data_IF_953494377646
#
_entry.id   IF_953494377646
#
_cell.length_a   1.000
_cell.length_b   1.000
_cell.length_c   1.000
_cell.angle_alpha   90.00
_cell.angle_beta   90.00
_cell.angle_gamma   90.00
#
_symmetry.space_group_name_H-M   'P 1'
#
loop_
_entity.id
_entity.type
_entity.pdbx_description
1 polymer ?
#
# COMPACT_ATOMS: atom_id res chain seq x y z
N UNK A 1 12.83 -64.90 -2.04
CA UNK A 1 11.66 -64.97 -1.85
C UNK A 1 11.12 -65.07 -3.87
N UNK A 2 10.62 -66.35 -3.99
CA UNK A 2 10.24 -66.47 -5.28
C UNK A 2 9.55 -65.86 -6.52
N UNK A 3 10.41 -65.53 -7.27
CA UNK A 3 9.86 -64.52 -8.74
C UNK A 3 9.17 -65.57 -9.31
N UNK A 4 7.62 -65.83 -9.07
CA UNK A 4 6.68 -66.39 -9.93
C UNK A 4 6.52 -65.42 -10.74
N UNK A 5 7.43 -65.04 -11.58
CA UNK A 5 6.15 -64.30 -13.14
C UNK A 5 5.59 -65.55 -13.53
N UNK A 6 4.41 -65.76 -13.37
CA UNK A 6 3.59 -66.34 -14.61
C UNK A 6 4.35 -66.09 -15.41
N UNK A 7 4.37 -67.19 -16.56
CA UNK A 7 4.74 -67.23 -17.55
C UNK A 7 3.16 -66.66 -18.28
N UNK A 8 2.02 -66.05 -18.61
CA UNK A 8 1.23 -66.11 -19.35
C UNK A 8 1.51 -66.55 -20.81
N UNK A 9 1.48 -68.26 -20.79
CA UNK A 9 1.66 -68.61 -22.44
C UNK A 9 0.35 -68.14 -23.18
N UNK A 10 0.41 -67.22 -23.35
CA UNK A 10 -0.73 -66.77 -24.29
C UNK A 10 -0.97 -67.70 -25.72
N UNK A 11 -1.75 -68.17 -25.49
CA UNK A 11 -2.27 -69.19 -26.81
C UNK A 11 -2.29 -68.13 -28.29
N UNK A 12 -1.83 -69.06 -29.14
CA UNK A 12 -1.13 -68.16 -30.19
C UNK A 12 -2.62 -67.95 -31.05
N UNK A 13 -3.64 -68.62 -31.01
CA UNK A 13 -4.87 -67.79 -31.44
C UNK A 13 -5.36 -66.56 -30.73
N UNK A 14 -5.11 -66.41 -29.47
CA UNK A 14 -5.45 -65.37 -28.63
C UNK A 14 -4.12 -64.21 -29.38
N UNK A 15 -2.97 -64.23 -29.07
CA UNK A 15 -1.91 -63.64 -29.85
C UNK A 15 -2.11 -63.16 -31.15
N UNK A 16 -2.58 -63.84 -31.70
CA UNK A 16 -3.04 -63.22 -33.52
C UNK A 16 -4.08 -62.09 -33.12
N UNK A 17 -5.65 -62.75 -32.56
CA UNK A 17 -6.26 -61.71 -31.91
C UNK A 17 -6.23 -60.35 -31.64
N UNK A 18 -4.94 -60.26 -31.05
CA UNK A 18 -4.75 -58.92 -30.34
C UNK A 18 -3.46 -58.40 -31.25
N UNK A 19 -2.56 -58.79 -32.25
CA UNK A 19 -2.20 -57.98 -32.95
C UNK A 19 -2.92 -57.44 -33.94
N UNK A 20 -4.20 -58.53 -34.86
CA UNK A 20 -5.16 -58.17 -35.36
C UNK A 20 -6.18 -56.81 -35.03
N UNK A 21 -6.42 -56.80 -33.92
CA UNK A 21 -7.18 -55.67 -33.07
C UNK A 21 -6.20 -54.55 -33.00
N UNK A 22 -4.74 -54.83 -32.82
CA UNK A 22 -3.72 -53.91 -32.61
C UNK A 22 -3.73 -52.98 -34.03
N UNK A 23 -3.34 -53.80 -35.18
CA UNK A 23 -3.19 -53.22 -36.23
C UNK A 23 -4.84 -52.85 -36.49
N UNK A 24 -6.01 -53.26 -36.35
CA UNK A 24 -7.13 -52.24 -37.02
C UNK A 24 -7.19 -51.51 -36.15
N UNK A 25 -7.03 -51.03 -35.11
CA UNK A 25 -6.69 -49.78 -33.95
C UNK A 25 -5.39 -48.51 -34.91
N UNK A 26 -4.54 -48.98 -34.88
CA UNK A 26 -3.69 -48.73 -36.06
C UNK A 26 -4.04 -48.27 -36.97
N UNK A 27 -5.15 -48.37 -37.72
CA UNK A 27 -5.18 -48.12 -39.11
C UNK A 27 -6.61 -46.83 -38.74
N UNK A 28 -7.10 -47.16 -37.64
CA UNK A 28 -7.96 -46.18 -37.21
C UNK A 28 -8.07 -45.12 -36.92
N UNK A 29 -7.94 -44.20 -37.70
CA UNK A 29 -7.79 -42.85 -37.89
C UNK A 29 -8.72 -41.48 -37.01
N UNK A 30 -9.90 -42.38 -36.35
CA UNK A 30 -10.55 -41.91 -35.62
C UNK A 30 -10.04 -41.66 -34.01
N UNK A 31 -9.47 -42.80 -33.95
CA UNK A 31 -8.67 -43.30 -32.41
C UNK A 31 -7.89 -42.39 -32.36
N UNK A 32 -6.73 -42.34 -33.26
CA UNK A 32 -6.03 -41.34 -33.15
C UNK A 32 -6.35 -39.75 -33.46
N UNK A 33 -7.41 -39.41 -34.19
CA UNK A 33 -7.74 -38.05 -34.10
C UNK A 33 -8.83 -37.80 -32.29
N UNK A 34 -9.32 -38.77 -31.73
CA UNK A 34 -9.90 -38.60 -30.27
C UNK A 34 -8.11 -38.46 -29.20
N UNK A 35 -7.70 -39.46 -29.45
CA UNK A 35 -6.05 -39.18 -28.71
C UNK A 35 -5.31 -37.51 -28.84
N UNK A 36 -5.17 -37.30 -29.92
CA UNK A 36 -5.21 -35.48 -30.37
C UNK A 36 -6.18 -34.68 -29.65
N UNK A 37 -6.96 -34.81 -29.77
CA UNK A 37 -7.98 -33.90 -29.22
C UNK A 37 -7.88 -33.98 -27.41
N UNK A 38 -7.89 -35.13 -26.96
CA UNK A 38 -7.58 -35.09 -25.86
C UNK A 38 -6.30 -34.76 -25.07
N UNK A 39 -5.30 -34.82 -26.07
CA UNK A 39 -3.88 -34.20 -25.81
C UNK A 39 -4.02 -32.32 -25.83
N UNK A 40 -4.52 -31.57 -26.64
CA UNK A 40 -4.92 -30.77 -27.14
C UNK A 40 -5.53 -30.31 -25.91
N UNK A 41 -6.75 -30.63 -25.29
CA UNK A 41 -7.71 -30.04 -24.30
C UNK A 41 -7.05 -30.08 -23.25
N UNK A 42 -6.28 -31.12 -22.92
CA UNK A 42 -5.15 -31.01 -21.57
C UNK A 42 -4.19 -29.80 -21.93
N UNK A 43 -3.60 -29.44 -22.66
CA UNK A 43 -2.75 -28.44 -23.36
C UNK A 43 -3.28 -27.02 -23.24
N UNK A 44 -4.39 -27.24 -22.94
CA UNK A 44 -5.20 -25.83 -23.26
C UNK A 44 -5.48 -25.34 -21.50
N UNK A 45 -6.15 -26.81 -20.90
CA UNK A 45 -6.11 -26.25 -19.44
C UNK A 45 -5.10 -25.90 -18.91
N UNK A 46 -3.77 -26.90 -19.28
CA UNK A 46 -2.62 -26.60 -18.61
C UNK A 46 -2.24 -25.30 -18.38
N UNK A 47 -1.98 -24.36 -20.02
CA UNK A 47 -1.80 -23.36 -20.31
C UNK A 47 -2.91 -21.87 -19.69
N UNK A 48 -4.43 -22.74 -19.34
CA UNK A 48 -5.44 -21.87 -19.14
C UNK A 48 -4.51 -21.50 -17.54
N UNK A 49 -4.29 -22.38 -16.70
CA UNK A 49 -4.03 -22.75 -15.57
C UNK A 49 -2.57 -21.76 -14.99
N UNK A 50 -1.74 -22.19 -16.19
CA UNK A 50 -0.34 -21.23 -15.88
C UNK A 50 -0.59 -19.68 -16.18
N UNK A 51 -1.65 -19.28 -16.94
CA UNK A 51 -2.11 -18.03 -17.17
C UNK A 51 -2.64 -17.40 -16.09
N UNK A 52 -3.93 -18.12 -15.46
CA UNK A 52 -4.55 -17.58 -14.29
C UNK A 52 -3.65 -17.43 -13.29
N UNK A 53 -2.50 -18.34 -13.00
CA UNK A 53 -1.74 -18.30 -12.08
C UNK A 53 -0.18 -17.10 -12.04
N UNK A 54 -0.29 -16.66 -13.33
CA UNK A 54 0.54 -15.49 -13.70
C UNK A 54 -0.47 -14.48 -13.39
N UNK A 55 -1.49 -14.17 -13.90
CA UNK A 55 -2.51 -12.94 -13.54
C UNK A 55 -2.49 -13.05 -12.08
N UNK A 56 -2.89 -13.93 -11.52
CA UNK A 56 -3.04 -14.17 -9.98
C UNK A 56 -1.39 -13.59 -9.07
N UNK A 57 -0.39 -13.93 -9.35
CA UNK A 57 1.06 -13.71 -8.90
C UNK A 57 0.96 -11.70 -9.35
N UNK A 58 0.86 -11.11 -10.42
CA UNK A 58 0.87 -9.78 -10.78
C UNK A 58 -0.15 -9.13 -10.28
N UNK A 59 -1.42 -9.78 -10.30
CA UNK A 59 -2.27 -8.70 -9.09
C UNK A 59 -1.93 -8.50 -7.76
N UNK A 60 -1.40 -9.34 -7.11
CA UNK A 60 -0.88 -9.76 -5.92
C UNK A 60 0.21 -8.42 -5.75
N UNK A 61 1.01 -8.85 -6.58
CA UNK A 61 1.97 -7.93 -6.66
C UNK A 61 1.94 -6.11 -7.07
N UNK A 62 0.80 -6.12 -7.99
CA UNK A 62 0.47 -4.82 -8.22
C UNK A 62 -0.39 -4.24 -6.46
N UNK A 63 -1.04 -4.79 -5.93
CA UNK A 63 -1.67 -4.56 -4.84
C UNK A 63 -0.63 -4.90 -3.62
N UNK A 64 0.44 -4.87 -3.40
CA UNK A 64 1.30 -5.15 -2.64
C UNK A 64 1.88 -3.74 -2.67
N UNK A 65 2.38 -3.27 -4.09
CA UNK A 65 3.71 -2.06 -4.49
C UNK A 65 2.37 -0.65 -4.23
N UNK A 66 0.78 -1.10 -4.61
CA UNK A 66 -0.36 -0.04 -3.89
C UNK A 66 -0.40 0.45 -2.72
N UNK A 67 -0.46 -0.62 -2.17
CA UNK A 67 -0.56 -0.60 -0.22
C UNK A 67 0.66 0.03 0.13
N UNK A 68 1.88 -0.34 -0.17
CA UNK A 68 2.91 0.92 0.29
C UNK A 68 3.29 1.69 -0.01
N UNK A 69 2.76 2.17 -1.59
CA UNK A 69 3.10 3.72 -2.05
C UNK A 69 1.74 4.28 -0.83
N UNK A 70 0.54 4.02 -0.52
CA UNK A 70 -0.64 4.81 0.05
C UNK A 70 -0.11 4.78 1.25
N UNK A 71 0.86 3.89 2.20
CA UNK A 71 0.85 4.06 3.53
C UNK A 71 2.46 5.20 3.37
N UNK A 72 3.04 5.23 2.17
CA UNK A 72 4.28 6.53 2.25
C UNK A 72 3.39 7.51 1.95
N UNK A 73 2.68 7.90 1.03
CA UNK A 73 1.73 8.78 1.29
C UNK A 73 1.59 9.35 2.53
N UNK A 74 0.83 8.50 3.02
CA UNK A 74 -0.03 8.93 4.42
C UNK A 74 0.90 8.99 5.24
N UNK A 75 2.20 8.73 5.58
CA UNK A 75 3.33 9.07 6.33
C UNK A 75 4.04 9.87 5.80
N UNK A 76 4.17 10.76 4.57
CA UNK A 76 4.43 11.85 4.04
C UNK A 76 3.39 12.98 5.07
N UNK A 77 2.58 12.65 4.56
CA UNK A 77 1.06 13.47 4.93
C UNK A 77 1.52 14.17 6.66
N UNK A 78 1.59 12.76 7.04
CA UNK A 78 1.63 13.33 9.19
C UNK A 78 2.48 13.78 9.00
N UNK A 79 3.75 13.59 8.72
CA UNK A 79 5.13 14.51 8.78
C UNK A 79 4.97 15.71 8.17
N UNK A 80 4.21 16.40 7.73
CA UNK A 80 4.00 17.79 7.03
C UNK A 80 2.78 18.26 7.77
N UNK A 81 2.15 18.04 8.36
CA UNK A 81 1.24 18.13 8.74
C UNK A 81 1.55 18.73 10.34
N UNK A 82 2.60 17.64 10.56
CA UNK A 82 3.36 17.98 12.41
C UNK A 82 4.34 19.07 11.96
N UNK A 83 5.34 18.83 10.70
CA UNK A 83 5.87 20.39 10.58
C UNK A 83 5.14 21.47 10.83
N UNK A 84 3.79 21.03 9.99
CA UNK A 84 3.40 22.60 9.91
C UNK A 84 2.49 23.14 11.30
N UNK A 85 2.16 22.06 12.23
CA UNK A 85 1.95 22.11 13.70
C UNK A 85 3.00 23.13 14.46
N UNK A 86 4.23 22.38 14.37
CA UNK A 86 5.22 22.83 15.13
C UNK A 86 5.91 24.16 14.16
N UNK A 87 5.48 24.31 13.51
CA UNK A 87 6.05 25.75 13.16
C UNK A 87 4.55 27.07 13.26
N UNK A 88 3.69 26.36 13.18
CA UNK A 88 2.39 27.71 13.71
C UNK A 88 2.80 27.98 15.72
N UNK A 89 2.60 26.73 16.38
CA UNK A 89 3.10 27.00 17.23
C UNK A 89 4.20 27.56 17.41
N UNK A 90 5.57 27.76 17.18
CA UNK A 90 6.47 28.52 17.35
C UNK A 90 5.90 30.07 16.78
N UNK A 91 5.16 30.04 15.59
CA UNK A 91 4.99 31.29 15.33
C UNK A 91 3.77 32.18 16.39
N UNK A 92 3.16 30.96 17.18
CA UNK A 92 1.85 31.72 17.72
C UNK A 92 2.81 31.96 19.25
N UNK A 93 3.42 31.11 20.03
CA UNK A 93 4.69 31.61 21.13
C UNK A 93 5.02 33.58 20.40
N UNK A 94 5.31 33.24 19.47
CA UNK A 94 6.65 34.26 19.32
C UNK A 94 5.63 35.72 18.99
N UNK A 95 4.42 35.37 18.69
CA UNK A 95 3.26 36.59 18.44
C UNK A 95 2.76 36.74 19.65
N UNK A 96 2.79 35.62 20.89
CA UNK A 96 2.37 35.98 22.42
C UNK A 96 3.61 36.94 22.97
N UNK A 97 5.09 36.78 23.18
CA UNK A 97 6.01 37.02 23.65
C UNK A 97 6.03 38.54 23.33
N UNK A 98 5.86 38.88 21.48
CA UNK A 98 5.84 40.30 21.03
C UNK A 98 4.80 40.60 21.80
N UNK A 99 3.13 40.29 21.64
CA UNK A 99 2.79 41.19 22.06
C UNK A 99 2.80 41.45 23.42
N UNK A 100 2.91 40.60 24.55
CA UNK A 100 3.63 41.02 25.72
C UNK A 100 4.42 42.42 26.32
N UNK A 101 5.74 42.16 25.31
CA UNK A 101 6.48 42.82 25.29
C UNK A 101 6.40 44.42 25.01
N UNK A 102 5.26 44.40 23.82
CA UNK A 102 4.62 45.50 23.17
C UNK A 102 3.72 46.27 24.28
N UNK A 103 2.86 45.34 25.09
CA UNK A 103 2.27 45.90 26.42
C UNK A 103 2.56 46.15 27.42
N UNK A 104 4.12 45.40 27.73
CA UNK A 104 4.91 46.23 28.69
C UNK A 104 5.32 47.38 28.04
N UNK A 105 5.84 47.57 27.66
CA UNK A 105 6.25 48.71 26.39
C UNK A 105 5.39 50.21 26.90
N UNK A 106 4.04 49.85 26.11
CA UNK A 106 2.81 50.55 26.65
C UNK A 106 2.57 50.63 27.84
N UNK A 107 2.65 49.85 28.61
CA UNK A 107 2.05 50.29 29.79
C UNK A 107 2.96 51.04 30.53
N UNK A 108 4.39 50.83 30.15
CA UNK A 108 5.49 51.82 30.97
C UNK A 108 4.90 53.33 30.30
N UNK A 109 5.00 53.65 28.92
CA UNK A 109 4.82 54.92 28.28
C UNK A 109 3.78 55.56 29.12
N UNK A 110 2.27 55.22 29.44
CA UNK A 110 1.27 55.28 29.95
C UNK A 110 1.55 55.74 31.35
N UNK A 111 2.61 55.05 32.33
CA UNK A 111 3.10 55.51 33.58
C UNK A 111 3.73 56.84 33.72
N UNK A 112 4.55 56.87 32.68
CA UNK A 112 5.70 58.29 32.43
C UNK A 112 4.17 59.62 32.47
N UNK A 113 3.69 59.33 31.38
CA UNK A 113 2.34 60.21 30.77
C UNK A 113 1.84 60.60 32.10
N UNK A 114 1.07 59.57 32.63
CA UNK A 114 0.59 59.91 34.43
C UNK A 114 1.19 60.84 34.88
N UNK A 115 2.61 60.43 35.49
CA UNK A 115 3.37 61.16 36.30
C UNK A 115 3.29 62.57 36.06
N UNK A 116 4.25 62.72 34.52
CA UNK A 116 4.16 64.25 33.68
C UNK A 116 2.45 65.15 34.01
N UNK A 117 1.62 64.48 34.40
CA UNK A 117 0.16 65.21 34.12
C UNK A 117 0.15 65.43 35.54
N UNK A 118 0.48 64.37 36.75
CA UNK A 118 0.17 65.01 37.93
C UNK A 118 1.45 66.64 38.01
N UNK A 119 2.42 66.07 38.03
CA UNK A 119 3.68 67.26 38.06
C UNK A 119 2.88 68.68 37.16
N UNK A 120 2.62 68.66 35.91
CA UNK A 120 1.97 69.78 35.77
C UNK A 120 0.59 70.82 36.42
N UNK A 121 -0.27 69.68 36.97
CA UNK A 121 -0.91 69.60 37.90
C UNK A 121 -0.92 70.12 39.16
N UNK A 122 0.07 69.60 39.30
CA UNK A 122 1.36 69.99 41.10
C UNK A 122 1.42 71.65 40.76
N UNK A 123 2.20 71.65 39.63
CA UNK A 123 3.00 72.98 39.37
C UNK A 123 1.95 74.21 38.80
N UNK A 124 -0.02 73.83 38.42
CA UNK A 124 -0.65 74.85 38.15
C UNK A 124 -1.40 75.15 39.39
N UNK A 125 -1.06 74.42 40.80
CA UNK A 125 -1.88 74.86 41.73
C UNK A 125 -1.22 75.18 43.08
N UNK A 126 -0.46 76.51 43.07
CA UNK A 126 0.38 76.82 44.05
C UNK A 126 -0.23 77.38 45.11
N UNK A 127 -1.69 77.73 44.97
CA UNK A 127 -2.32 78.58 46.03
C UNK A 127 -3.71 78.01 46.35
N UNK A 128 -3.91 77.43 47.30
CA UNK A 128 -4.96 76.93 48.18
C UNK A 128 -4.89 76.51 49.06
N UNK A 129 -3.88 76.65 49.66
CA UNK A 129 -3.33 76.43 51.45
C UNK A 129 -2.86 77.90 51.66
N UNK A 130 -3.21 78.88 51.99
CA UNK A 130 -2.95 79.77 52.80
C UNK A 130 -4.40 79.81 54.15
#
# INVERSE_FOLDING_TARGET
MNNNASNLEIDPESQRIIEDLAASMRENEAFAEYTVDQETELQMYIEERRANLKIFIEERQLYRQMYVEERQKCLEKQRKDTQFIQFMSQAVIALVVAFFDSFASFKQTIHILWDNIEWIISKKTPEAMK
#
